data_IF_486100009574
#
_entry.id   IF_486100009574
#
_cell.length_a   1.000
_cell.length_b   1.000
_cell.length_c   1.000
_cell.angle_alpha   90.00
_cell.angle_beta   90.00
_cell.angle_gamma   90.00
#
_symmetry.space_group_name_H-M   'P 1'
#
loop_
_entity.id
_entity.type
_entity.pdbx_description
1 polymer ?
#
# COMPACT_ATOMS: atom_id res chain seq x y z
N UNK A 1 1.86 -24.91 18.43
CA UNK A 1 2.08 -24.10 17.39
C UNK A 1 0.77 -24.01 16.83
N UNK A 2 0.34 -22.53 16.16
CA UNK A 2 -1.09 -22.65 15.57
C UNK A 2 -0.99 -22.60 13.82
N UNK A 3 -1.74 -23.65 12.97
CA UNK A 3 -1.70 -23.45 11.69
C UNK A 3 -2.81 -22.89 11.28
N UNK A 4 -2.07 -22.42 10.31
CA UNK A 4 -2.98 -21.40 8.81
C UNK A 4 -2.91 -22.20 7.93
N UNK A 5 -4.31 -22.13 6.96
CA UNK A 5 -4.26 -22.47 5.65
C UNK A 5 -4.66 -21.00 4.86
N UNK A 6 -3.76 -20.35 3.64
CA UNK A 6 -4.20 -18.86 3.14
C UNK A 6 -4.51 -19.79 1.65
N UNK A 7 -6.16 -19.34 0.73
CA UNK A 7 -6.36 -19.92 -0.24
C UNK A 7 -6.14 -18.70 -0.96
N UNK A 8 -4.91 -18.22 -1.74
CA UNK A 8 -4.92 -17.44 -3.14
C UNK A 8 -3.11 -16.94 -2.43
N UNK A 9 -2.54 -16.79 -3.26
CA UNK A 9 -1.15 -16.10 -3.27
C UNK A 9 -0.75 -15.33 -3.53
N UNK A 10 -1.99 -14.00 -4.37
CA UNK A 10 -2.04 -12.50 -4.64
C UNK A 10 -1.59 -11.91 -3.43
N UNK A 11 -1.62 -10.61 -3.72
CA UNK A 11 -0.66 -9.68 -2.41
C UNK A 11 -1.14 -9.57 -1.08
N UNK A 12 -2.49 -9.86 -0.98
CA UNK A 12 -3.82 -9.86 0.67
C UNK A 12 -2.88 -10.63 1.47
N UNK A 13 -2.84 -12.44 0.52
CA UNK A 13 -2.69 -13.80 0.82
C UNK A 13 -1.62 -13.90 0.97
N UNK A 14 -0.48 -13.25 0.65
CA UNK A 14 1.25 -13.25 0.64
C UNK A 14 1.20 -12.44 2.24
N UNK A 15 0.78 -11.25 2.16
CA UNK A 15 1.00 -10.51 3.52
C UNK A 15 0.44 -11.14 4.56
N UNK A 16 -0.68 -11.93 4.60
CA UNK A 16 -1.41 -12.51 5.40
C UNK A 16 -0.13 -13.83 6.00
N UNK A 17 0.30 -14.25 4.84
CA UNK A 17 0.73 -15.41 5.23
C UNK A 17 2.42 -15.34 5.80
N UNK A 18 2.52 -13.67 5.23
CA UNK A 18 4.30 -13.60 6.21
C UNK A 18 4.12 -12.94 7.22
N UNK A 19 2.92 -12.29 7.48
CA UNK A 19 2.57 -11.68 9.04
C UNK A 19 2.49 -13.36 10.20
N UNK A 20 1.65 -13.93 9.38
CA UNK A 20 1.45 -15.51 10.40
C UNK A 20 2.37 -16.29 10.15
N UNK A 21 3.38 -15.87 9.68
CA UNK A 21 4.39 -17.16 9.60
C UNK A 21 5.81 -16.19 10.72
N UNK A 22 5.57 -15.04 10.34
CA UNK A 22 6.49 -14.21 11.47
C UNK A 22 5.63 -14.19 12.44
N UNK A 23 4.86 -14.53 13.47
CA UNK A 23 4.07 -14.73 14.15
C UNK A 23 4.90 -16.44 15.15
N UNK A 24 5.02 -17.08 14.35
CA UNK A 24 5.83 -18.34 14.72
C UNK A 24 4.34 -19.48 14.31
N UNK A 25 3.56 -19.13 13.45
CA UNK A 25 2.59 -19.88 12.90
C UNK A 25 2.87 -20.70 11.55
N UNK A 26 2.32 -22.01 11.84
CA UNK A 26 2.83 -22.73 10.57
C UNK A 26 1.44 -22.71 9.40
N UNK A 27 2.20 -22.14 8.24
CA UNK A 27 1.03 -21.89 7.02
C UNK A 27 1.40 -22.57 6.15
N UNK A 28 0.29 -22.78 5.23
CA UNK A 28 0.35 -23.37 3.98
C UNK A 28 -0.56 -22.51 3.21
N UNK A 29 0.04 -22.33 2.47
CA UNK A 29 -0.26 -21.73 0.96
C UNK A 29 -1.19 -22.21 -0.46
N UNK A 30 -1.94 -22.13 -0.53
CA UNK A 30 -3.09 -22.81 -2.06
C UNK A 30 -3.00 -21.80 -2.83
N UNK A 31 -2.49 -21.60 -4.10
CA UNK A 31 -2.81 -20.71 -4.84
C UNK A 31 -3.32 -21.52 -6.74
N UNK A 32 -3.85 -21.11 -7.37
CA UNK A 32 -4.71 -21.39 -8.71
C UNK A 32 -3.58 -21.46 -9.52
N UNK A 33 -2.76 -20.38 -9.78
CA UNK A 33 -1.87 -19.79 -10.64
C UNK A 33 -2.42 -19.56 -11.73
N UNK A 34 -3.90 -18.55 -11.27
CA UNK A 34 -4.73 -18.36 -12.40
C UNK A 34 -3.78 -16.97 -13.57
N UNK A 35 -3.98 -17.10 -14.91
CA UNK A 35 -3.74 -16.18 -15.64
C UNK A 35 -4.08 -14.95 -15.76
N UNK A 36 -3.60 -13.75 -15.75
CA UNK A 36 -4.42 -12.53 -15.27
C UNK A 36 -4.56 -11.75 -13.56
N UNK A 37 -3.99 -12.73 -12.50
CA UNK A 37 -4.24 -12.59 -11.27
C UNK A 37 -4.45 -10.51 -11.07
N UNK A 38 -4.60 -10.15 -9.81
CA UNK A 38 -5.01 -9.02 -10.12
C UNK A 38 -3.71 -7.89 -9.30
N UNK A 39 -2.89 -9.02 -8.94
CA UNK A 39 -1.69 -8.52 -8.15
C UNK A 39 -0.66 -8.50 -9.63
N UNK A 40 -0.63 -9.33 -10.59
CA UNK A 40 0.37 -9.13 -11.29
C UNK A 40 0.62 -8.10 -12.45
N UNK A 41 -1.39 -7.32 -12.24
CA UNK A 41 -1.76 -6.85 -13.42
C UNK A 41 -1.59 -5.09 -12.71
N UNK A 42 -1.27 -4.91 -11.39
CA UNK A 42 -1.24 -3.78 -11.03
C UNK A 42 -0.07 -2.82 -10.70
N UNK A 43 -0.42 -1.76 -11.18
CA UNK A 43 0.68 -0.74 -11.52
C UNK A 43 1.74 0.04 -10.08
N UNK A 44 1.54 -0.67 -8.93
CA UNK A 44 2.40 -0.61 -7.75
C UNK A 44 2.13 1.27 -7.42
N UNK A 45 1.46 1.92 -7.50
CA UNK A 45 0.83 3.14 -6.98
C UNK A 45 0.79 3.30 -5.33
N UNK A 46 1.20 3.76 -4.55
CA UNK A 46 1.47 3.88 -2.90
C UNK A 46 0.82 5.60 -3.08
N UNK A 47 0.26 5.81 -3.60
CA UNK A 47 -0.52 7.35 -2.84
C UNK A 47 -2.00 7.58 -2.95
N UNK A 48 -2.66 7.05 -1.23
CA UNK A 48 -3.85 7.12 -1.36
C UNK A 48 -4.22 8.36 -0.88
N UNK A 49 -2.94 9.78 -0.83
CA UNK A 49 -3.57 10.83 -0.60
C UNK A 49 -4.53 11.95 -1.09
N UNK A 50 -4.02 11.56 -3.42
CA UNK A 50 -4.72 11.88 -3.54
C UNK A 50 -6.81 11.52 -3.66
N UNK A 51 -6.41 10.17 -3.31
CA UNK A 51 -8.07 9.58 -3.20
C UNK A 51 -9.18 10.75 -3.05
N UNK A 52 -10.05 10.65 -3.96
CA UNK A 52 -11.65 11.40 -4.05
C UNK A 52 -12.84 10.40 -3.21
N UNK A 53 -12.22 9.13 -2.78
CA UNK A 53 -12.94 8.50 -2.30
C UNK A 53 -13.68 8.62 -1.27
N UNK A 54 -14.95 8.73 -0.73
CA UNK A 54 -15.57 9.13 0.57
C UNK A 54 -16.07 7.83 1.70
N UNK A 55 -15.69 6.78 1.14
CA UNK A 55 -15.45 5.74 2.48
C UNK A 55 -14.07 6.30 3.57
N UNK A 56 -14.89 6.22 4.89
CA UNK A 56 -13.42 6.94 5.82
C UNK A 56 -13.32 5.60 5.83
N UNK A 57 -13.82 4.12 6.18
CA UNK A 57 -12.90 3.24 6.79
C UNK A 57 -12.12 2.43 5.67
N UNK A 58 -12.18 2.87 4.50
CA UNK A 58 -11.26 2.99 3.20
C UNK A 58 -10.02 3.63 3.41
N UNK A 59 -10.32 4.95 3.73
CA UNK A 59 -9.25 5.56 3.52
C UNK A 59 -7.83 5.47 4.73
N UNK A 60 -8.80 5.44 5.64
CA UNK A 60 -8.02 4.86 7.67
C UNK A 60 -7.20 3.61 6.67
N UNK A 61 -7.70 2.79 6.01
CA UNK A 61 -6.71 1.47 5.54
C UNK A 61 -5.79 1.84 4.79
N UNK A 62 -6.14 2.81 3.79
CA UNK A 62 -5.20 2.94 3.10
C UNK A 62 -4.04 4.30 3.06
N UNK A 63 -4.04 4.65 4.05
CA UNK A 63 -3.63 5.73 4.80
C UNK A 63 -2.43 4.94 5.75
N UNK A 64 -2.70 4.54 6.81
CA UNK A 64 -2.40 2.84 7.57
C UNK A 64 -1.65 2.00 6.75
N UNK A 65 -1.98 1.70 5.72
CA UNK A 65 -0.83 0.98 4.50
C UNK A 65 0.04 1.73 3.91
N UNK A 66 0.08 2.58 4.08
CA UNK A 66 1.09 3.51 3.20
C UNK A 66 1.94 4.05 3.96
N UNK A 67 1.48 4.17 5.46
CA UNK A 67 2.64 4.36 6.70
C UNK A 67 3.16 3.32 6.70
N UNK A 68 2.59 2.00 6.76
CA UNK A 68 3.22 0.99 7.16
C UNK A 68 4.30 0.15 5.90
N UNK A 69 4.72 0.92 4.99
CA UNK A 69 5.17 0.26 3.74
C UNK A 69 6.73 0.71 4.04
N UNK A 70 7.27 1.58 4.36
CA UNK A 70 8.86 1.80 4.49
C UNK A 70 9.40 0.63 5.89
N UNK A 71 8.44 0.55 6.73
CA UNK A 71 8.68 -0.81 7.78
C UNK A 71 8.57 -2.22 7.53
N UNK A 72 7.80 -2.16 6.23
CA UNK A 72 7.76 -3.63 5.91
C UNK A 72 8.80 -3.50 4.93
N UNK A 73 8.96 -2.61 4.03
CA UNK A 73 10.49 -2.97 3.60
C UNK A 73 11.62 -2.94 4.37
N UNK A 74 12.43 -2.40 5.33
CA UNK A 74 12.98 -3.13 6.14
C UNK A 74 12.93 -4.38 6.55
N UNK A 75 11.52 -4.60 6.77
CA UNK A 75 11.27 -6.01 7.21
C UNK A 75 12.00 -6.99 6.36
N UNK A 76 11.37 -6.79 5.05
CA UNK A 76 11.90 -7.75 3.53
C UNK A 76 13.37 -7.70 3.40
N UNK A 77 13.51 -6.68 3.64
CA UNK A 77 15.57 -6.86 3.83
C UNK A 77 16.29 -7.61 4.99
N UNK A 78 15.58 -7.61 6.11
CA UNK A 78 16.03 -7.87 7.23
C UNK A 78 15.96 -9.78 6.88
N UNK A 79 15.24 -9.98 6.39
CA UNK A 79 14.67 -11.23 6.06
C UNK A 79 15.33 -11.61 4.53
N UNK A 80 15.87 -10.95 4.06
CA UNK A 80 16.59 -11.26 2.83
C UNK A 80 16.24 -10.92 1.64
N UNK A 81 14.82 -10.26 1.47
CA UNK A 81 14.47 -9.71 0.35
C UNK A 81 14.58 -8.30 -0.19
N UNK A 82 15.68 -8.09 -0.84
CA UNK A 82 16.15 -6.65 -1.84
C UNK A 82 15.77 -6.44 -3.18
N UNK A 83 14.79 -7.04 -3.38
CA UNK A 83 14.32 -7.10 -5.67
C UNK A 83 12.69 -6.54 -4.94
N UNK A 84 12.10 -5.48 -4.19
CA UNK A 84 11.13 -5.36 -3.85
C UNK A 84 10.37 -4.26 -4.75
N UNK A 85 11.64 -3.67 -5.56
CA UNK A 85 10.84 -2.66 -6.01
C UNK A 85 10.17 -1.29 -5.95
N UNK A 86 10.31 -0.98 -4.68
CA UNK A 86 10.08 -0.20 -3.89
C UNK A 86 10.66 1.00 -4.13
N UNK A 87 10.54 2.47 -4.31
CA UNK A 87 11.09 3.36 -4.42
C UNK A 87 10.23 4.83 -3.60
N UNK A 88 10.45 5.60 -2.97
CA UNK A 88 9.68 7.19 -2.27
C UNK A 88 9.88 7.67 -3.39
N UNK A 89 9.51 8.01 -4.45
CA UNK A 89 9.44 8.84 -5.60
C UNK A 89 8.75 10.20 -5.95
N UNK A 90 7.70 10.13 -5.00
CA UNK A 90 6.94 11.21 -5.26
C UNK A 90 5.53 10.76 -5.81
N UNK A 91 4.62 11.90 -6.12
CA UNK A 91 3.61 11.92 -7.31
C UNK A 91 3.32 13.07 -7.67
N UNK A 92 2.87 13.24 -8.94
CA UNK A 92 2.39 14.29 -9.89
C UNK A 92 0.96 13.97 -9.87
N UNK A 93 0.13 15.14 -9.94
CA UNK A 93 -1.32 14.86 -10.14
C UNK A 93 -1.39 16.05 -10.63
N UNK A 94 -1.95 15.54 -12.17
CA UNK A 94 -2.44 16.47 -13.66
C UNK A 94 -3.97 17.37 -13.09
N UNK A 95 -4.27 18.40 -13.70
CA UNK A 95 -5.82 18.52 -13.84
C UNK A 95 -5.66 19.82 -14.72
N UNK A 96 -6.72 20.20 -15.59
CA UNK A 96 -6.56 20.99 -16.17
C UNK A 96 -7.40 22.36 -16.09
N UNK A 97 -8.45 22.07 -15.19
CA UNK A 97 -9.11 22.87 -14.61
C UNK A 97 -8.42 23.64 -13.13
N UNK A 98 -7.65 24.58 -12.95
CA UNK A 98 -7.19 25.79 -11.75
C UNK A 98 -8.02 24.97 -10.98
N UNK A 99 -9.05 25.62 -10.70
CA UNK A 99 -10.15 25.26 -9.28
C UNK A 99 -10.25 23.90 -8.55
N UNK A 100 -9.71 22.99 -9.22
CA UNK A 100 -9.86 21.56 -9.00
C UNK A 100 -8.32 21.26 -8.45
N UNK A 101 -7.25 21.67 -9.14
CA UNK A 101 -6.10 21.91 -8.94
C UNK A 101 -6.03 22.67 -7.22
N UNK A 102 -6.49 23.45 -7.37
CA UNK A 102 -6.65 24.29 -5.57
C UNK A 102 -7.43 22.96 -4.83
N UNK A 103 -8.51 23.05 -5.20
CA UNK A 103 -9.24 21.76 -4.50
C UNK A 103 -8.53 20.61 -3.38
N UNK A 104 -7.75 20.25 -4.86
CA UNK A 104 -7.12 18.88 -4.50
C UNK A 104 -5.46 19.44 -3.36
N UNK A 105 -5.43 20.82 -3.69
CA UNK A 105 -3.84 20.94 -2.91
C UNK A 105 -4.16 21.51 -1.79
N UNK A 106 -5.74 21.79 -1.45
CA UNK A 106 -6.10 22.13 -0.33
C UNK A 106 -6.90 20.49 0.85
N UNK A 107 -6.66 19.94 0.36
CA UNK A 107 -7.28 18.59 0.61
C UNK A 107 -5.82 17.90 1.17
N UNK A 108 -4.80 17.91 0.31
CA UNK A 108 -3.69 17.15 0.78
C UNK A 108 -3.08 18.00 1.89
N UNK A 109 -3.16 19.32 1.69
CA UNK A 109 -2.49 19.91 2.67
C UNK A 109 -3.44 19.64 4.26
N UNK A 110 -4.83 19.71 4.35
CA UNK A 110 -5.49 19.13 5.04
C UNK A 110 -5.40 17.43 6.08
N UNK A 111 -4.43 16.86 4.92
CA UNK A 111 -4.20 15.37 5.24
C UNK A 111 -2.58 15.44 5.79
N UNK A 112 -2.16 16.62 5.47
CA UNK A 112 -0.43 16.42 6.25
C UNK A 112 -0.58 16.31 7.53
N UNK A 113 -1.79 16.52 8.66
CA UNK A 113 -1.92 16.88 9.68
C UNK A 113 -2.05 15.35 10.58
N UNK A 114 -1.97 14.57 9.40
CA UNK A 114 -2.80 13.25 9.74
C UNK A 114 -2.14 12.17 9.22
N UNK A 115 -1.38 12.64 8.15
CA UNK A 115 -0.38 11.78 7.32
C UNK A 115 1.02 12.78 6.83
N UNK A 116 2.17 12.51 7.89
CA UNK A 116 3.41 13.11 7.45
C UNK A 116 3.84 12.37 6.42
N UNK A 117 3.43 11.38 5.84
CA UNK A 117 4.47 10.41 4.95
C UNK A 117 3.80 11.21 3.27
N UNK A 118 3.03 11.94 3.47
CA UNK A 118 3.11 12.86 2.24
C UNK A 118 4.06 13.79 1.60
N UNK A 119 4.86 14.54 2.56
CA UNK A 119 6.08 14.94 2.16
C UNK A 119 5.77 16.47 1.80
N UNK A 120 6.77 16.80 1.12
CA UNK A 120 6.39 18.38 0.62
C UNK A 120 5.54 18.23 -0.22
N UNK A 121 4.61 19.41 -0.34
CA UNK A 121 3.26 19.60 -1.25
C UNK A 121 3.47 20.98 -1.79
N UNK A 122 4.06 21.25 -3.22
CA UNK A 122 4.23 22.10 -4.19
C UNK A 122 3.05 21.74 -5.41
N UNK A 123 2.62 23.37 -6.12
CA UNK A 123 1.99 23.44 -7.33
C UNK A 123 2.37 24.72 -7.55
#
# INVERSE_FOLDING_TARGET
>A
MKTYIVVGAGIVGASAAYHLAKSGAQVTIIDRDDKGKGTDAAAGIVCPWLSQRRNQAWYQLAKSGAKYYPSLIKELEADGETETGYAKVGAISLHTDELKLDEMEERVKKRLEDAPEIGEVTS
#
